data_IF_611704966373
#
_entry.id   IF_611704966373
#
_cell.length_a   1.000
_cell.length_b   1.000
_cell.length_c   1.000
_cell.angle_alpha   90.00
_cell.angle_beta   90.00
_cell.angle_gamma   90.00
#
_symmetry.space_group_name_H-M   'P 1'
#
loop_
_entity.id
_entity.type
_entity.pdbx_description
1 polymer ?
#
# COMPACT_ATOMS: atom_id res chain seq x y z
N UNK A 1 1.96 -17.87 32.16
CA UNK A 1 1.41 -16.14 32.57
C UNK A 1 0.51 -15.92 31.51
N UNK A 2 -0.77 -16.00 31.56
CA UNK A 2 -1.59 -15.40 30.29
C UNK A 2 -2.65 -14.39 30.65
N UNK A 3 -2.30 -13.36 30.06
CA UNK A 3 -3.60 -12.11 29.95
C UNK A 3 -5.13 -12.45 29.24
N UNK A 4 -6.03 -11.88 29.60
CA UNK A 4 -6.86 -11.39 28.86
C UNK A 4 -6.64 -10.69 27.49
N UNK A 5 -7.84 -11.02 26.50
CA UNK A 5 -7.08 -10.49 25.09
C UNK A 5 -7.83 -8.82 25.58
N UNK A 6 -8.86 -9.04 25.92
CA UNK A 6 -9.32 -7.59 25.97
C UNK A 6 -9.21 -6.97 27.73
N UNK A 7 -8.70 -5.80 27.93
CA UNK A 7 -8.11 -4.82 26.83
C UNK A 7 -7.04 -4.66 26.52
N UNK A 8 -5.92 -5.46 27.24
CA UNK A 8 -4.62 -5.84 26.66
C UNK A 8 -3.86 -5.56 24.79
N UNK A 9 -4.50 -6.39 24.60
CA UNK A 9 -4.70 -6.77 23.14
C UNK A 9 -5.54 -5.50 21.81
N UNK A 10 -6.48 -5.71 22.41
CA UNK A 10 -7.47 -4.44 21.58
C UNK A 10 -6.68 -3.39 21.41
N UNK A 11 -6.45 -2.93 22.82
CA UNK A 11 -5.58 -1.45 22.66
C UNK A 11 -4.42 -1.92 21.38
N UNK A 12 -3.60 -2.42 21.98
CA UNK A 12 -1.86 -2.79 21.06
C UNK A 12 -2.48 -2.92 19.70
N UNK A 13 -3.75 -3.63 19.04
CA UNK A 13 -4.55 -3.49 17.68
C UNK A 13 -4.75 -2.18 17.31
N UNK A 14 -5.41 -1.73 18.24
CA UNK A 14 -5.52 -0.38 17.59
C UNK A 14 -4.47 0.56 17.31
N UNK A 15 -3.73 0.87 18.19
CA UNK A 15 -2.33 1.50 17.97
C UNK A 15 -1.75 0.72 16.54
N UNK A 16 -1.68 -0.17 16.03
CA UNK A 16 -1.10 -0.65 15.15
C UNK A 16 -1.51 -0.67 13.87
N UNK A 17 -3.45 -0.53 14.19
CA UNK A 17 -3.92 -0.09 13.04
C UNK A 17 -3.76 1.42 12.55
N UNK A 18 -4.09 1.85 13.48
CA UNK A 18 -3.87 3.54 13.51
C UNK A 18 -2.28 4.13 12.72
N UNK A 19 -1.18 3.41 13.06
CA UNK A 19 -0.18 3.62 12.41
C UNK A 19 -0.05 2.84 11.07
N UNK A 20 -0.60 1.99 10.51
CA UNK A 20 -0.93 1.19 9.29
C UNK A 20 -1.87 2.45 8.19
N UNK A 21 -3.17 2.88 8.77
CA UNK A 21 -3.57 3.64 8.47
C UNK A 21 -2.61 5.37 8.11
N UNK A 22 -1.95 5.83 9.47
CA UNK A 22 -1.34 6.84 8.98
C UNK A 22 -0.19 6.63 7.73
N UNK A 23 0.28 5.73 7.36
CA UNK A 23 1.54 5.22 6.65
C UNK A 23 0.68 4.82 5.18
N UNK A 24 -0.50 4.38 5.52
CA UNK A 24 -1.39 4.42 3.86
C UNK A 24 -2.09 6.10 3.41
N UNK A 25 -2.16 6.62 4.34
CA UNK A 25 -2.55 7.56 3.84
C UNK A 25 -1.38 8.64 3.56
N UNK A 26 -0.23 8.21 4.12
CA UNK A 26 1.04 9.15 3.87
C UNK A 26 1.50 8.99 2.52
N UNK A 27 1.17 7.78 1.72
CA UNK A 27 1.44 7.34 -0.05
C UNK A 27 0.15 7.81 -0.53
N UNK A 28 -1.13 7.68 -0.07
CA UNK A 28 -2.28 7.87 -0.76
C UNK A 28 -2.39 10.00 -1.19
N UNK A 29 -2.02 10.63 0.32
CA UNK A 29 -2.35 11.92 -0.31
C UNK A 29 -0.47 12.65 -0.17
N UNK A 30 0.40 11.85 -0.53
CA UNK A 30 1.52 13.16 -0.75
C UNK A 30 2.66 12.08 -1.57
N UNK A 31 2.27 10.78 -2.02
CA UNK A 31 3.06 10.24 -2.94
C UNK A 31 2.15 9.12 -3.84
N UNK A 32 0.94 9.47 -4.09
CA UNK A 32 -0.11 8.86 -4.54
C UNK A 32 0.43 7.54 -6.02
N UNK A 33 1.15 8.04 -6.54
CA UNK A 33 2.23 7.14 -8.00
C UNK A 33 3.39 6.79 -7.56
N UNK A 34 4.23 6.74 -6.75
CA UNK A 34 5.41 6.28 -5.95
C UNK A 34 5.45 4.54 -5.99
N UNK A 35 4.42 4.25 -5.80
CA UNK A 35 4.14 2.66 -6.33
C UNK A 35 4.00 2.19 -7.40
N UNK A 36 3.14 2.96 -8.37
CA UNK A 36 2.74 3.05 -10.02
C UNK A 36 3.88 2.91 -11.04
N UNK A 37 3.16 2.24 -11.96
CA UNK A 37 4.12 2.52 -13.00
C UNK A 37 3.32 3.56 -13.71
N UNK A 38 4.30 4.67 -14.34
CA UNK A 38 3.89 5.23 -15.07
C UNK A 38 3.47 5.12 -16.49
N UNK A 39 4.00 3.73 -17.40
CA UNK A 39 3.31 3.22 -18.23
C UNK A 39 1.80 3.05 -18.58
N UNK A 40 1.12 2.61 -17.49
CA UNK A 40 -0.27 2.35 -17.32
C UNK A 40 -0.87 3.33 -16.95
N UNK A 41 -0.75 5.07 -17.20
CA UNK A 41 -1.35 5.70 -17.65
C UNK A 41 -1.57 6.00 -19.15
N UNK A 42 -0.88 5.36 -19.86
CA UNK A 42 -1.34 5.05 -21.20
C UNK A 42 -1.95 3.64 -21.70
N UNK A 43 -3.36 3.91 -22.34
CA UNK A 43 -3.90 3.24 -22.83
C UNK A 43 -3.13 2.22 -23.34
N UNK A 44 -3.46 0.76 -23.55
CA UNK A 44 -3.12 -0.64 -24.14
C UNK A 44 -3.50 -0.60 -25.56
N UNK A 45 -1.91 -0.98 -25.96
CA UNK A 45 -2.01 -0.73 -27.39
C UNK A 45 -1.74 -2.27 -27.87
N UNK A 46 -1.86 -3.01 -28.40
CA UNK A 46 -1.38 -4.70 -28.88
C UNK A 46 -0.18 -4.78 -30.07
N UNK A 47 0.05 -3.62 -30.78
CA UNK A 47 0.86 -3.74 -31.48
C UNK A 47 2.28 -2.75 -31.10
N UNK A 48 1.96 -2.41 -29.19
CA UNK A 48 3.27 -1.84 -28.88
C UNK A 48 3.52 -2.44 -27.53
N UNK A 49 5.08 -2.37 -27.65
CA UNK A 49 5.66 -3.20 -26.18
C UNK A 49 6.15 -2.25 -25.79
N UNK A 50 5.89 -1.42 -24.15
CA UNK A 50 6.93 -0.44 -23.57
C UNK A 50 8.51 -0.98 -23.46
N UNK A 51 9.23 -0.51 -23.90
CA UNK A 51 11.13 -1.40 -23.68
C UNK A 51 11.39 -1.19 -22.45
N UNK A 52 10.43 -0.84 -21.04
CA UNK A 52 10.98 -1.64 -19.90
C UNK A 52 9.88 -1.71 -18.81
N UNK A 53 9.09 -2.62 -19.56
CA UNK A 53 7.71 -3.67 -19.26
C UNK A 53 7.97 -4.48 -18.23
N UNK A 54 7.58 -4.28 -16.83
CA UNK A 54 8.05 -4.77 -15.19
C UNK A 54 6.35 -5.43 -14.71
N UNK A 55 6.25 -6.39 -13.89
CA UNK A 55 5.16 -6.29 -13.24
C UNK A 55 5.10 -5.63 -11.87
N UNK A 56 4.01 -5.46 -11.18
CA UNK A 56 4.22 -4.47 -10.36
C UNK A 56 5.15 -4.85 -9.01
N UNK A 57 5.35 -4.03 -7.84
CA UNK A 57 6.54 -4.52 -7.37
C UNK A 57 6.47 -5.82 -6.08
N UNK A 58 4.90 -5.96 -5.77
CA UNK A 58 5.10 -7.14 -4.82
C UNK A 58 4.05 -8.25 -5.67
#
# INVERSE_FOLDING_TARGET
DKVPFHPYYTIKDILGMLIMIILLMILVLFFPDALGDPDNYTPANPLNTPPHIKPEWY
#
